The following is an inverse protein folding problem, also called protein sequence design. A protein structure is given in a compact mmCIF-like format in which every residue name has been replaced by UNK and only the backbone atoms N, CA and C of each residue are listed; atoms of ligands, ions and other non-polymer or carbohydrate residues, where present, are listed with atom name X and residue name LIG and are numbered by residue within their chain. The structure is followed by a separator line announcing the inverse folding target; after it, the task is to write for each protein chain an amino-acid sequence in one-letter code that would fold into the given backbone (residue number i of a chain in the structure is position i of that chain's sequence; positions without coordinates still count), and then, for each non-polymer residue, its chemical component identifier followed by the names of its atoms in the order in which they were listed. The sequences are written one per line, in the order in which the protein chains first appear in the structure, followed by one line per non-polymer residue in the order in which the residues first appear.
data_IF_316064386867
#
_entry.id   IF_316064386867
#
_cell.length_a   1.000
_cell.length_b   1.000
_cell.length_c   1.000
_cell.angle_alpha   90.00
_cell.angle_beta   90.00
_cell.angle_gamma   90.00
#
_symmetry.space_group_name_H-M   'P 1'
#
loop_
_entity.id
_entity.type
_entity.pdbx_description
1 polymer ?
#
# COMPACT_ATOMS: atom_id res chain seq x y z
N UNK A 1 0.01 2.97 28.17
CA UNK A 1 -0.15 3.06 26.42
C UNK A 1 0.91 4.10 26.80
N UNK A 2 1.48 4.25 25.22
CA UNK A 2 1.82 5.58 24.56
C UNK A 2 0.77 5.27 23.22
N UNK A 3 -0.08 6.03 23.66
CA UNK A 3 -0.80 6.01 22.37
C UNK A 3 -0.77 7.42 21.29
N UNK A 4 -0.25 8.41 21.83
CA UNK A 4 0.12 9.49 21.07
C UNK A 4 1.89 9.11 20.00
N UNK A 5 2.63 7.82 20.79
CA UNK A 5 4.03 7.23 19.84
C UNK A 5 2.54 6.25 18.56
N UNK A 6 1.70 5.50 18.70
CA UNK A 6 0.87 4.81 18.20
C UNK A 6 0.68 5.72 17.33
N UNK A 7 -0.37 6.72 17.22
CA UNK A 7 -0.55 8.18 16.04
C UNK A 7 0.13 8.59 15.31
N UNK A 8 1.32 9.34 16.15
CA UNK A 8 2.36 9.33 15.40
C UNK A 8 3.09 8.00 14.09
N UNK A 9 3.34 6.77 14.51
CA UNK A 9 3.59 5.94 13.82
C UNK A 9 2.54 5.48 11.96
N UNK A 10 1.59 5.48 12.72
CA UNK A 10 0.39 5.31 11.62
C UNK A 10 0.38 6.13 10.95
N UNK A 11 0.24 7.57 11.04
CA UNK A 11 0.26 8.68 10.54
C UNK A 11 1.46 8.38 9.95
N UNK A 12 2.72 8.50 10.12
CA UNK A 12 3.95 8.45 8.99
C UNK A 12 4.07 7.48 8.35
N UNK A 13 3.25 6.29 8.17
CA UNK A 13 2.80 5.58 7.63
C UNK A 13 1.54 5.31 6.45
N UNK A 14 0.77 6.55 6.71
CA UNK A 14 -0.03 7.52 5.92
C UNK A 14 -0.89 7.27 5.99
N UNK A 15 -1.68 6.65 7.03
CA UNK A 15 -2.68 6.46 7.55
C UNK A 15 -3.20 7.65 8.16
N UNK A 16 -5.03 7.84 8.15
CA UNK A 16 -5.85 8.89 8.98
C UNK A 16 -6.21 8.67 10.49
N UNK A 17 -6.01 9.67 11.07
CA UNK A 17 -5.55 9.98 12.12
C UNK A 17 -7.19 9.99 13.08
N UNK A 18 -8.54 9.86 11.81
CA UNK A 18 -9.72 10.54 12.18
C UNK A 18 -9.78 8.62 13.32
N UNK A 19 -9.36 7.58 12.84
CA UNK A 19 -9.63 6.59 13.69
C UNK A 19 -9.06 6.33 14.92
N UNK A 20 -7.71 7.41 14.96
CA UNK A 20 -6.73 7.25 16.33
C UNK A 20 -7.02 8.66 17.31
N UNK A 21 -8.13 9.29 16.42
CA UNK A 21 -9.15 10.18 17.44
C UNK A 21 -9.65 9.46 18.35
N UNK A 22 -10.53 8.95 17.84
CA UNK A 22 -11.99 8.13 18.81
C UNK A 22 -11.22 6.63 19.12
N UNK A 23 -10.06 6.07 18.83
CA UNK A 23 -9.07 5.13 19.85
C UNK A 23 -8.60 5.61 21.32
N UNK A 24 -7.99 7.19 21.08
CA UNK A 24 -8.17 8.24 22.23
C UNK A 24 -8.86 8.85 23.10
N UNK A 25 -10.02 8.70 22.54
CA UNK A 25 -11.00 9.54 23.29
C UNK A 25 -11.70 8.46 24.49
N UNK A 26 -11.71 7.15 23.45
CA UNK A 26 -12.24 5.65 24.10
C UNK A 26 -11.35 5.47 25.03
N UNK A 27 -10.00 5.88 25.16
CA UNK A 27 -8.76 5.51 25.99
C UNK A 27 -9.35 6.16 27.11
N UNK A 28 -9.81 7.21 27.42
CA UNK A 28 -10.40 8.22 28.85
C UNK A 28 -11.76 7.71 29.32
N UNK A 29 -12.46 7.13 28.19
CA UNK A 29 -13.40 6.08 29.35
C UNK A 29 -13.86 5.27 30.07
N UNK A 30 -12.78 4.00 30.03
CA UNK A 30 -12.74 2.77 30.95
C UNK A 30 -13.74 2.12 30.41
N UNK A 31 -13.54 0.79 31.01
CA UNK A 31 -14.91 -0.06 31.06
C UNK A 31 -15.32 -0.75 29.61
N UNK A 32 -16.25 -0.98 28.97
CA UNK A 32 -17.04 -2.25 28.53
C UNK A 32 -16.12 -1.05 26.90
N UNK A 33 -15.55 0.00 26.69
CA UNK A 33 -15.00 0.21 25.81
C UNK A 33 -13.45 -0.21 25.23
N UNK A 34 -13.30 -1.25 25.80
CA UNK A 34 -11.86 -2.11 25.28
C UNK A 34 -12.06 -2.75 24.23
N UNK A 35 -13.22 -3.42 23.58
CA UNK A 35 -13.62 -3.88 22.25
C UNK A 35 -13.56 -2.71 21.40
N UNK A 36 -14.20 -1.97 21.34
CA UNK A 36 -14.16 -0.95 20.23
C UNK A 36 -12.86 -0.16 20.00
N UNK A 37 -11.80 -0.19 21.21
CA UNK A 37 -10.48 0.11 20.74
C UNK A 37 -9.75 -0.65 20.09
N UNK A 38 -10.06 -2.29 19.98
CA UNK A 38 -9.09 -3.34 20.04
C UNK A 38 -9.86 -3.43 18.20
N UNK A 39 -11.19 -3.06 18.01
CA UNK A 39 -11.34 -3.07 16.78
C UNK A 39 -11.31 -1.93 16.18
N UNK A 40 -10.81 -0.90 16.39
CA UNK A 40 -10.21 0.42 15.75
C UNK A 40 -8.99 -0.37 15.09
N UNK A 41 -8.21 -1.03 16.10
CA UNK A 41 -7.00 -1.34 15.70
C UNK A 41 -6.53 -2.50 14.83
N UNK A 42 -7.61 -3.33 15.25
CA UNK A 42 -7.93 -4.49 13.69
C UNK A 42 -8.31 -3.55 12.50
N UNK A 43 -9.08 -2.64 12.45
CA UNK A 43 -9.46 -1.89 10.87
C UNK A 43 -8.01 -0.97 10.46
N UNK A 44 -7.40 -0.38 11.69
CA UNK A 44 -5.96 0.16 10.92
C UNK A 44 -5.08 -0.91 10.85
N UNK A 45 -4.95 -1.84 11.06
CA UNK A 45 -4.03 -3.00 10.88
C UNK A 45 -4.60 -3.69 9.19
N UNK A 46 -5.96 -3.78 9.03
CA UNK A 46 -6.20 -4.44 7.29
C UNK A 46 -5.92 -2.95 6.46
N UNK A 47 -6.05 -1.87 7.01
CA UNK A 47 -5.54 -0.63 5.76
C UNK A 47 -4.46 -1.06 5.62
N UNK A 48 -3.77 -0.46 6.43
CA UNK A 48 -1.93 -1.17 6.56
C UNK A 48 -1.41 -2.25 6.12
N UNK A 49 -2.32 -3.22 5.77
CA UNK A 49 -1.60 -4.35 4.93
C UNK A 49 -2.14 -4.45 3.71
N UNK A 50 -3.22 -3.49 2.89
CA UNK A 50 -3.94 -3.20 1.49
C UNK A 50 -2.72 -2.01 1.01
N UNK A 51 -2.40 -0.74 1.97
CA UNK A 51 -1.29 0.12 1.54
C UNK A 51 0.08 -0.68 0.91
N UNK A 52 0.18 -1.62 1.89
CA UNK A 52 1.17 -2.61 1.69
C UNK A 52 1.41 -3.44 0.51
N UNK A 53 0.50 -3.92 0.26
CA UNK A 53 0.17 -4.71 -0.66
C UNK A 53 0.27 -3.59 -2.19
N UNK A 54 -0.41 -2.09 -1.96
CA UNK A 54 -0.30 -1.78 -3.02
C UNK A 54 0.82 -1.52 -3.74
N UNK A 55 2.31 -0.70 -2.34
CA UNK A 55 3.16 -0.36 -2.50
C UNK A 55 4.20 -1.31 -3.04
N UNK A 56 4.38 -2.63 -2.78
CA UNK A 56 4.80 -3.86 -3.16
C UNK A 56 4.54 -3.97 -4.76
N UNK A 57 3.20 -4.14 -5.17
CA UNK A 57 2.49 -4.08 -6.87
C UNK A 57 3.32 -2.33 -7.28
N UNK A 58 3.02 -1.31 -6.85
CA UNK A 58 4.19 -0.30 -7.35
C UNK A 58 5.75 -0.40 -7.64
N UNK A 59 6.47 -1.18 -6.24
CA UNK A 59 7.36 -1.20 -6.44
C UNK A 59 7.64 -2.97 -7.49
N UNK A 60 7.14 -3.19 -7.61
CA UNK A 60 7.47 -4.38 -8.90
C UNK A 60 7.14 -3.84 -10.02
N UNK A 61 6.03 -2.61 -10.61
CA UNK A 61 6.02 -2.06 -11.35
C UNK A 61 7.64 -1.82 -11.74
N UNK A 62 7.79 -0.41 -10.88
CA UNK A 62 8.88 0.25 -11.12
C UNK A 62 10.11 -0.46 -11.37
N UNK A 63 10.00 -1.85 -11.15
CA UNK A 63 11.60 -2.78 -11.03
C UNK A 63 11.27 -3.20 -12.33
N UNK A 64 10.36 -3.33 -12.90
CA UNK A 64 10.03 -3.83 -14.33
C UNK A 64 10.19 -2.82 -15.66
N UNK A 65 9.90 -1.96 -15.13
CA UNK A 65 9.96 -0.64 -15.72
C UNK A 65 11.53 -0.28 -15.85
N UNK A 66 12.08 -0.37 -14.91
CA UNK A 66 13.61 0.00 -14.86
C UNK A 66 14.71 -1.33 -16.09
N UNK A 67 14.22 -2.17 -15.20
CA UNK A 67 14.57 -3.93 -15.99
C UNK A 67 14.43 -3.84 -17.39
N UNK A 68 13.50 -3.26 -17.87
CA UNK A 68 13.27 -3.36 -19.20
C UNK A 68 13.55 -1.90 -20.11
N UNK A 69 13.84 -1.02 -19.51
CA UNK A 69 14.07 0.67 -20.05
C UNK A 69 14.62 0.82 -21.05
N UNK A 70 15.92 0.24 -21.19
CA UNK A 70 17.17 0.38 -22.38
C UNK A 70 16.14 -0.54 -23.87
N UNK A 71 15.83 -1.70 -23.33
CA UNK A 71 15.05 -2.40 -24.92
C UNK A 71 13.89 -2.00 -24.73
N UNK A 72 13.42 -1.00 -24.12
CA UNK A 72 11.88 -0.05 -24.71
C UNK A 72 12.47 1.08 -25.26
N UNK A 73 13.31 1.63 -24.95
CA UNK A 73 14.20 3.15 -25.76
C UNK A 73 14.69 2.57 -27.32
N UNK A 74 14.80 1.33 -26.95
CA UNK A 74 15.79 0.70 -28.56
C UNK A 74 14.75 0.35 -29.73
N UNK A 75 13.60 -0.12 -28.75
CA UNK A 75 12.28 -0.44 -30.07
C UNK A 75 11.77 0.73 -30.01
N UNK A 76 11.56 1.87 -29.28
CA UNK A 76 11.43 3.17 -29.60
C UNK A 76 11.75 3.60 -30.87
N UNK A 77 13.47 3.92 -30.47
CA UNK A 77 14.08 4.68 -31.44
C UNK A 77 14.24 4.04 -32.42
N UNK A 78 14.15 2.67 -33.02
CA UNK A 78 13.97 1.78 -34.11
C UNK A 78 12.65 2.39 -34.67
N UNK A 79 11.56 2.42 -34.29
CA UNK A 79 10.39 3.10 -34.49
C UNK A 79 9.52 1.41 -34.66
N UNK A 80 9.81 0.52 -33.86
CA UNK A 80 9.09 -0.59 -34.06
C UNK A 80 7.62 -0.69 -32.15
N UNK A 81 7.75 0.34 -32.03
CA UNK A 81 6.69 0.86 -30.65
C UNK A 81 6.16 2.03 -30.92
N UNK A 82 4.57 1.34 -31.38
CA UNK A 82 3.76 2.66 -31.51
C UNK A 82 2.48 2.48 -30.50
N UNK A 83 1.92 3.75 -30.04
CA UNK A 83 0.88 3.70 -29.34
C UNK A 83 -0.23 2.74 -29.24
N UNK A 84 -0.32 2.37 -30.60
CA UNK A 84 -1.24 0.50 -30.91
C UNK A 84 -0.51 -0.90 -30.86
N UNK A 85 0.66 -0.69 -30.30
CA UNK A 85 1.23 -1.68 -29.82
C UNK A 85 1.88 -2.05 -28.60
N UNK A 86 1.59 -0.88 -27.81
CA UNK A 86 2.01 -0.45 -26.23
C UNK A 86 1.96 -1.68 -25.40
N UNK A 87 2.77 -2.09 -24.45
CA UNK A 87 2.68 -3.11 -23.82
C UNK A 87 1.48 -2.55 -23.13
N UNK A 88 0.36 -3.47 -22.48
CA UNK A 88 -0.59 -3.57 -21.94
C UNK A 88 -0.24 -3.96 -20.05
N UNK A 89 0.08 -3.12 -19.88
CA UNK A 89 0.88 -3.59 -18.03
C UNK A 89 -0.21 -3.83 -17.36
N UNK A 90 -1.37 -3.33 -17.24
CA UNK A 90 -2.90 -3.57 -16.73
C UNK A 90 -3.26 -4.95 -16.82
N UNK A 91 -2.53 -6.06 -17.31
CA UNK A 91 -3.39 -7.02 -18.16
C UNK A 91 -2.07 -8.26 -17.54
N UNK A 92 -0.97 -7.78 -16.77
CA UNK A 92 -0.06 -8.60 -16.29
C UNK A 92 -0.34 -9.18 -15.06
N UNK A 93 -0.91 -9.98 -14.70
CA UNK A 93 -0.95 -10.95 -13.19
C UNK A 93 -0.20 -10.85 -12.19
N UNK A 94 1.42 -10.89 -12.59
CA UNK A 94 2.30 -11.16 -12.08
C UNK A 94 2.98 -9.45 -11.43
N UNK A 95 1.63 -8.57 -12.21
CA UNK A 95 2.35 -7.22 -11.63
C UNK A 95 1.45 -6.57 -10.27
N UNK A 96 0.68 -7.72 -10.26
CA UNK A 96 -0.90 -7.82 -9.39
C UNK A 96 -0.39 -8.88 -7.86
N UNK A 97 0.23 -9.96 -7.87
CA UNK A 97 0.51 -11.17 -7.60
C UNK A 97 1.77 -11.71 -7.17
N UNK A 98 2.27 -10.69 -6.69
CA UNK A 98 3.92 -10.99 -5.73
C UNK A 98 3.53 -11.06 -4.51
N UNK A 99 2.62 -12.06 -4.22
CA UNK A 99 3.10 -12.74 -2.74
C UNK A 99 1.99 -13.81 -2.62
N UNK A 100 2.13 -15.00 -3.75
CA UNK A 100 2.58 -16.61 -3.19
C UNK A 100 3.53 -17.06 -3.27
N UNK A 101 3.92 -17.23 -1.90
CA UNK A 101 5.42 -18.11 -1.34
C UNK A 101 6.42 -17.41 -1.78
N UNK A 102 7.15 -17.12 -0.55
CA UNK A 102 8.06 -17.65 0.24
C UNK A 102 8.02 -17.45 1.91
#
# INVERSE_FOLDING_TARGET
MNWIFLAKSLRSAGLSIESLIEFATLARKGGAVRQAQKDILHEQLTILNEKLKEMQDTQALLKYKIDTFDEHLAKFDAGEMTADNAEKLWQKPYLKDNHKGE
#
